data_IF_818901847219
#
_entry.id   IF_818901847219
#
_cell.length_a   1.000
_cell.length_b   1.000
_cell.length_c   1.000
_cell.angle_alpha   90.00
_cell.angle_beta   90.00
_cell.angle_gamma   90.00
#
_symmetry.space_group_name_H-M   'P 1'
#
loop_
_entity.id
_entity.type
_entity.pdbx_description
1 polymer ?
#
# COMPACT_ATOMS: atom_id res chain seq x y z
N UNK A 1 0.18 5.15 -38.79
CA UNK A 1 0.71 5.09 -37.54
C UNK A 1 0.27 7.51 -37.30
N UNK A 2 -0.42 7.83 -36.50
CA UNK A 2 -1.15 9.46 -36.52
C UNK A 2 -0.34 9.48 -35.22
N UNK A 3 0.68 10.11 -35.13
CA UNK A 3 1.09 10.76 -33.55
C UNK A 3 0.87 11.89 -33.36
N UNK A 4 0.98 12.14 -32.65
CA UNK A 4 0.63 14.09 -32.25
C UNK A 4 1.31 14.68 -33.48
N UNK A 5 0.73 15.64 -33.73
CA UNK A 5 1.53 16.55 -34.96
C UNK A 5 0.87 18.26 -34.52
N UNK A 6 1.80 18.81 -35.06
CA UNK A 6 1.99 20.05 -34.97
C UNK A 6 0.57 20.87 -36.30
N UNK A 7 -0.09 21.14 -35.87
CA UNK A 7 -1.64 22.28 -36.74
C UNK A 7 -1.07 23.06 -37.10
N UNK A 8 -1.82 23.93 -38.08
CA UNK A 8 -1.80 25.30 -39.24
C UNK A 8 -2.16 26.08 -37.76
N UNK A 9 -3.19 26.08 -37.20
CA UNK A 9 -3.44 26.64 -35.94
C UNK A 9 -2.14 26.71 -35.19
N UNK A 10 -1.55 25.34 -34.83
CA UNK A 10 -0.94 25.74 -33.71
C UNK A 10 0.72 26.79 -34.23
N UNK A 11 0.42 28.13 -34.57
CA UNK A 11 0.93 29.21 -34.29
C UNK A 11 1.77 29.54 -32.90
N UNK A 12 2.17 28.91 -32.31
CA UNK A 12 2.32 28.48 -30.82
C UNK A 12 3.74 28.07 -30.21
N UNK A 13 4.27 28.98 -30.92
CA UNK A 13 5.51 29.08 -30.35
C UNK A 13 5.38 29.62 -29.07
N UNK A 14 4.57 31.07 -29.21
CA UNK A 14 4.34 31.73 -27.87
C UNK A 14 3.38 31.30 -26.71
N UNK A 15 2.51 29.89 -26.96
CA UNK A 15 1.32 30.09 -26.18
C UNK A 15 2.25 28.80 -25.56
N UNK A 16 2.83 27.84 -25.58
CA UNK A 16 3.49 26.41 -25.11
C UNK A 16 4.56 27.29 -24.40
N UNK A 17 5.40 28.48 -24.69
CA UNK A 17 6.27 28.95 -23.82
C UNK A 17 5.75 29.83 -22.79
N UNK A 18 4.61 30.35 -23.18
CA UNK A 18 3.87 31.11 -22.16
C UNK A 18 3.28 30.29 -20.74
N UNK A 19 2.78 28.85 -21.26
CA UNK A 19 2.62 28.13 -20.41
C UNK A 19 4.05 27.63 -19.73
N UNK A 20 5.25 27.29 -20.11
CA UNK A 20 6.25 26.95 -20.00
C UNK A 20 7.31 28.01 -18.72
N UNK A 21 6.84 29.48 -19.30
CA UNK A 21 7.12 30.70 -18.52
C UNK A 21 6.43 30.34 -16.88
N UNK A 22 5.41 30.10 -17.08
CA UNK A 22 4.54 30.05 -15.62
C UNK A 22 4.79 29.05 -15.02
N UNK A 23 4.90 28.01 -15.70
CA UNK A 23 5.43 26.47 -15.01
C UNK A 23 6.93 26.77 -13.85
N UNK A 24 7.73 27.32 -15.35
CA UNK A 24 9.15 27.50 -14.57
C UNK A 24 8.93 28.75 -13.42
N UNK A 25 7.89 29.59 -13.50
CA UNK A 25 7.86 30.79 -12.32
C UNK A 25 7.50 30.31 -10.73
N UNK A 26 6.14 29.04 -11.26
CA UNK A 26 5.84 28.21 -9.91
C UNK A 26 6.65 27.23 -9.39
N UNK A 27 7.85 26.57 -10.35
CA UNK A 27 8.55 25.72 -9.74
C UNK A 27 10.25 26.43 -9.50
N UNK A 28 10.56 26.57 -8.11
CA UNK A 28 11.74 27.25 -8.01
C UNK A 28 13.13 26.57 -8.43
N UNK A 29 12.64 25.25 -8.34
CA UNK A 29 14.03 24.39 -8.96
C UNK A 29 13.34 23.04 -10.18
N UNK A 30 13.93 24.07 -11.47
CA UNK A 30 13.61 24.01 -12.56
C UNK A 30 15.33 23.55 -13.76
N UNK A 31 15.58 22.61 -14.52
CA UNK A 31 16.60 22.49 -15.20
C UNK A 31 16.82 23.50 -15.65
N UNK A 32 18.37 23.83 -16.11
CA UNK A 32 18.69 25.20 -16.75
C UNK A 32 18.70 25.28 -18.38
N UNK A 33 18.37 23.49 -18.89
CA UNK A 33 17.99 23.60 -20.11
C UNK A 33 16.55 24.04 -20.52
N UNK A 34 15.44 23.88 -19.63
CA UNK A 34 14.37 24.14 -19.56
C UNK A 34 13.80 25.92 -19.51
N UNK A 35 15.13 26.57 -19.01
CA UNK A 35 14.92 28.01 -18.81
C UNK A 35 15.19 28.81 -20.64
N UNK A 36 16.58 27.79 -20.78
CA UNK A 36 16.94 28.12 -22.66
C UNK A 36 15.86 28.28 -23.37
N UNK A 37 14.83 26.93 -23.29
CA UNK A 37 13.20 27.34 -23.88
C UNK A 37 12.33 28.36 -24.27
N UNK A 38 12.48 28.83 -22.99
CA UNK A 38 11.69 30.23 -22.45
C UNK A 38 12.91 31.59 -23.49
N UNK A 39 13.95 31.38 -22.86
CA UNK A 39 14.88 32.93 -22.64
C UNK A 39 15.31 32.90 -24.56
N UNK A 40 15.31 31.83 -25.15
CA UNK A 40 16.00 31.85 -26.69
C UNK A 40 15.13 32.87 -27.14
N UNK A 41 15.55 33.88 -28.18
CA UNK A 41 14.83 34.49 -28.95
C UNK A 41 14.31 34.41 -30.10
N UNK A 42 14.86 33.13 -30.38
CA UNK A 42 14.31 32.62 -32.07
C UNK A 42 12.91 31.36 -31.47
N UNK A 43 12.54 30.78 -32.09
CA UNK A 43 11.35 29.96 -32.54
C UNK A 43 11.30 28.88 -32.24
N UNK A 44 11.25 28.24 -30.95
CA UNK A 44 11.43 26.63 -31.26
C UNK A 44 11.01 26.23 -32.70
N UNK A 45 11.91 24.94 -32.39
CA UNK A 45 12.14 23.64 -33.21
C UNK A 45 10.53 23.08 -33.35
N UNK A 46 10.45 22.63 -34.65
CA UNK A 46 9.21 21.72 -34.19
C UNK A 46 9.30 20.23 -33.77
N UNK A 47 10.25 20.07 -33.04
CA UNK A 47 10.37 18.92 -32.51
C UNK A 47 10.64 19.49 -30.86
N UNK A 48 10.75 20.38 -30.40
CA UNK A 48 11.27 20.72 -29.38
C UNK A 48 9.33 21.40 -28.95
N UNK A 49 8.40 22.08 -29.84
CA UNK A 49 7.05 22.25 -30.18
C UNK A 49 6.07 20.99 -29.32
N UNK A 50 6.84 20.12 -30.02
CA UNK A 50 5.96 18.85 -30.15
C UNK A 50 6.53 17.76 -28.71
N UNK A 51 7.26 17.86 -28.55
CA UNK A 51 8.36 17.93 -27.19
C UNK A 51 7.29 18.62 -25.67
N UNK A 52 7.06 19.98 -25.86
CA UNK A 52 6.43 20.60 -25.05
C UNK A 52 5.03 20.27 -24.81
N UNK A 53 4.12 20.16 -26.30
CA UNK A 53 2.78 20.01 -26.40
C UNK A 53 2.45 18.57 -25.93
N UNK A 54 3.53 17.65 -25.88
CA UNK A 54 3.05 16.16 -25.42
C UNK A 54 3.11 16.33 -23.69
N UNK A 55 4.44 16.70 -23.32
CA UNK A 55 4.54 16.98 -22.00
C UNK A 55 3.68 17.49 -21.34
N UNK A 56 2.79 18.73 -22.03
CA UNK A 56 1.43 19.43 -21.43
C UNK A 56 0.47 18.37 -21.91
N UNK A 57 0.22 17.89 -22.61
CA UNK A 57 -0.81 16.49 -22.36
C UNK A 57 -0.53 15.88 -21.52
N UNK A 58 0.77 15.32 -21.39
CA UNK A 58 0.82 14.26 -20.46
C UNK A 58 0.82 14.63 -18.83
N UNK A 59 1.06 15.95 -18.61
CA UNK A 59 0.29 16.75 -17.22
C UNK A 59 -0.58 16.70 -17.09
N UNK A 60 -1.66 16.86 -17.85
CA UNK A 60 -2.96 17.11 -17.81
C UNK A 60 -3.83 15.26 -18.05
N UNK A 61 -2.92 14.59 -18.77
CA UNK A 61 -3.74 13.35 -18.82
C UNK A 61 -4.19 12.91 -17.49
N UNK A 62 -3.44 12.67 -16.30
CA UNK A 62 -3.83 12.36 -14.77
C UNK A 62 -5.29 13.02 -14.39
N UNK A 63 -5.45 13.88 -14.51
CA UNK A 63 -6.54 14.83 -14.18
C UNK A 63 -7.65 14.61 -14.50
N UNK A 64 -8.93 15.18 -14.05
CA UNK A 64 -10.34 14.84 -13.85
C UNK A 64 -10.81 15.39 -15.74
N UNK A 65 -10.15 15.74 -16.52
CA UNK A 65 -10.52 16.45 -17.60
C UNK A 65 -11.08 15.26 -18.31
N UNK A 66 -12.11 15.15 -19.16
CA UNK A 66 -12.53 14.26 -19.81
C UNK A 66 -11.27 14.07 -21.15
N UNK A 67 -11.23 13.08 -21.66
CA UNK A 67 -10.82 12.57 -23.19
C UNK A 67 -11.18 13.37 -24.08
N UNK A 68 -12.65 13.78 -24.55
CA UNK A 68 -12.90 14.53 -25.75
C UNK A 68 -12.27 16.23 -25.38
N UNK A 69 -12.32 16.75 -24.40
CA UNK A 69 -12.03 17.87 -23.86
C UNK A 69 -10.12 17.85 -24.28
N UNK A 70 -10.10 16.52 -24.25
CA UNK A 70 -7.76 16.75 -24.22
C UNK A 70 -7.75 16.82 -25.65
N UNK A 71 -9.06 15.67 -26.58
CA UNK A 71 -8.65 15.60 -27.69
C UNK A 71 -8.77 17.08 -28.41
N UNK A 72 -9.89 18.17 -28.29
CA UNK A 72 -10.10 19.33 -28.66
C UNK A 72 -8.80 19.91 -28.43
N UNK A 73 -8.51 20.35 -26.99
CA UNK A 73 -7.29 21.02 -26.68
C UNK A 73 -5.58 20.68 -27.42
N UNK A 74 -5.67 19.63 -27.41
CA UNK A 74 -4.37 18.99 -28.14
C UNK A 74 -4.24 19.00 -29.49
N UNK A 75 -5.70 18.79 -30.25
CA UNK A 75 -5.58 18.59 -31.59
C UNK A 75 -5.18 16.75 -31.71
N UNK A 76 -5.65 16.01 -31.06
CA UNK A 76 -5.01 14.49 -30.59
C UNK A 76 -6.73 14.15 -30.47
N UNK A 77 -6.24 12.49 -30.66
CA UNK A 77 -7.19 11.16 -31.04
C UNK A 77 -6.64 10.07 -29.55
N UNK A 78 -7.93 9.83 -28.92
CA UNK A 78 -6.97 9.20 -27.83
C UNK A 78 -6.27 8.14 -28.01
N UNK A 79 -6.54 7.58 -28.98
CA UNK A 79 -5.39 6.15 -29.45
C UNK A 79 -3.87 6.65 -29.08
N UNK A 80 -3.81 8.15 -30.32
CA UNK A 80 -2.58 8.65 -29.73
C UNK A 80 -2.11 8.97 -28.47
N UNK A 81 -2.86 9.52 -27.79
CA UNK A 81 -2.96 9.41 -26.54
C UNK A 81 -2.61 8.36 -25.44
N UNK A 82 -3.14 7.39 -25.36
CA UNK A 82 -3.01 6.22 -25.18
C UNK A 82 -1.86 5.70 -25.33
N UNK A 83 -1.02 5.53 -26.74
CA UNK A 83 0.04 5.00 -26.85
C UNK A 83 1.38 6.55 -26.56
N UNK A 84 1.19 7.54 -26.27
CA UNK A 84 1.61 8.39 -25.59
C UNK A 84 2.46 8.07 -24.10
N UNK A 85 0.90 7.35 -23.93
CA UNK A 85 0.69 8.01 -22.20
C UNK A 85 1.79 6.47 -21.87
N UNK A 86 1.84 5.14 -22.80
CA UNK A 86 2.28 3.83 -22.62
C UNK A 86 3.75 3.84 -22.79
N UNK A 87 4.28 5.43 -23.61
CA UNK A 87 5.18 5.18 -24.13
C UNK A 87 6.35 5.95 -22.94
N UNK A 88 5.51 7.41 -22.32
CA UNK A 88 5.90 7.84 -21.62
C UNK A 88 6.22 6.60 -20.39
N UNK A 89 5.30 6.41 -19.84
CA UNK A 89 5.76 5.52 -18.93
C UNK A 89 6.82 4.34 -18.30
N UNK A 90 6.78 3.93 -19.47
CA UNK A 90 7.84 3.01 -19.82
C UNK A 90 9.69 4.07 -19.66
N UNK A 91 9.29 4.93 -20.16
CA UNK A 91 10.23 5.54 -20.37
C UNK A 91 10.59 6.22 -18.82
N UNK A 92 10.17 6.68 -18.29
CA UNK A 92 9.73 6.84 -16.72
C UNK A 92 10.14 5.89 -16.20
N UNK A 93 9.87 5.19 -16.00
CA UNK A 93 10.40 3.38 -15.36
C UNK A 93 11.38 2.84 -15.60
N UNK A 94 11.92 3.40 -16.84
CA UNK A 94 13.58 2.98 -16.98
C UNK A 94 14.21 3.96 -16.64
N UNK A 95 13.86 5.49 -16.94
CA UNK A 95 14.99 5.94 -15.77
C UNK A 95 14.62 6.06 -14.27
N UNK A 96 13.57 5.63 -13.75
CA UNK A 96 13.40 5.23 -12.26
C UNK A 96 14.36 4.17 -12.26
N UNK A 97 14.80 2.96 -12.70
CA UNK A 97 16.01 1.85 -12.77
C UNK A 97 17.40 2.72 -13.08
N UNK A 98 17.47 3.54 -14.09
CA UNK A 98 18.69 4.10 -14.14
C UNK A 98 18.99 4.94 -12.93
N UNK A 99 18.53 5.28 -12.17
CA UNK A 99 18.63 6.57 -11.50
C UNK A 99 18.75 5.42 -10.12
N UNK A 100 18.03 4.04 -10.17
CA UNK A 100 18.44 3.18 -8.87
C UNK A 100 20.20 2.67 -9.02
N UNK A 101 20.36 2.59 -10.75
CA UNK A 101 21.92 2.26 -10.91
C UNK A 101 22.79 3.24 -10.42
N UNK A 102 22.18 4.60 -10.57
CA UNK A 102 23.56 5.42 -10.74
C UNK A 102 23.08 5.97 -8.53
N UNK A 103 22.62 5.06 -7.93
CA UNK A 103 22.84 5.28 -6.56
C UNK A 103 21.91 6.67 -6.43
N UNK A 104 20.73 7.21 -7.10
CA UNK A 104 20.09 8.78 -6.20
C UNK A 104 19.08 8.51 -5.29
N UNK A 105 19.01 9.76 -4.95
CA UNK A 105 17.86 9.17 -3.16
C UNK A 105 17.20 7.95 -3.73
N UNK A 106 16.58 7.40 -2.65
CA UNK A 106 15.24 6.52 -3.07
C UNK A 106 13.96 7.22 -3.09
N UNK A 107 13.70 8.79 -2.46
CA UNK A 107 12.63 9.42 -2.53
C UNK A 107 12.55 9.90 -3.98
N UNK A 108 13.61 10.42 -5.13
CA UNK A 108 13.63 10.74 -6.60
C UNK A 108 12.87 9.43 -7.02
N UNK A 109 13.54 7.90 -7.05
CA UNK A 109 13.25 7.04 -7.69
C UNK A 109 12.01 6.55 -7.28
N UNK A 110 11.65 6.51 -6.02
CA UNK A 110 9.95 6.45 -5.83
C UNK A 110 8.95 7.49 -6.86
N UNK A 111 9.78 8.74 -6.21
CA UNK A 111 8.25 10.32 -7.78
C UNK A 111 8.79 9.32 -9.00
N UNK A 112 9.30 8.81 -9.74
CA UNK A 112 9.57 8.56 -10.80
C UNK A 112 8.92 6.98 -11.29
N UNK A 113 8.48 6.43 -10.28
CA UNK A 113 7.69 5.08 -10.06
C UNK A 113 6.56 5.54 -10.30
N UNK A 114 6.18 6.64 -9.23
CA UNK A 114 4.91 7.02 -9.15
C UNK A 114 4.38 7.90 -10.64
N UNK A 115 5.01 8.83 -10.86
CA UNK A 115 4.94 9.08 -12.14
C UNK A 115 4.99 7.80 -13.04
N UNK A 116 5.73 7.21 -13.06
CA UNK A 116 5.32 6.41 -14.54
C UNK A 116 4.17 5.93 -14.17
N UNK A 117 3.59 5.17 -13.15
CA UNK A 117 2.56 4.57 -13.10
C UNK A 117 0.90 5.70 -13.21
N UNK A 118 1.45 6.75 -12.70
CA UNK A 118 0.33 7.66 -12.68
C UNK A 118 -0.26 8.17 -14.57
N UNK A 119 0.73 8.27 -15.15
CA UNK A 119 1.04 8.64 -16.81
C UNK A 119 0.44 7.30 -17.45
N UNK A 120 0.95 6.28 -17.04
CA UNK A 120 0.72 5.27 -17.78
C UNK A 120 -0.82 4.44 -17.33
N UNK A 121 -1.78 5.35 -16.64
CA UNK A 121 -3.19 4.86 -16.26
C UNK A 121 -4.14 5.95 -16.81
N UNK A 122 -3.59 7.41 -16.44
CA UNK A 122 -4.20 8.65 -17.07
C UNK A 122 -5.11 8.51 -15.60
N UNK A 123 -4.93 8.33 -14.84
CA UNK A 123 -5.85 8.81 -13.16
C UNK A 123 -4.31 8.90 -12.15
N UNK A 124 -4.85 9.56 -11.15
CA UNK A 124 -3.84 9.58 -9.89
C UNK A 124 -4.54 9.47 -8.49
N UNK A 125 -5.10 8.30 -8.20
CA UNK A 125 -5.98 8.06 -7.22
C UNK A 125 -6.04 7.71 -6.30
N UNK A 126 -4.91 7.65 -5.21
CA UNK A 126 -4.54 7.21 -4.32
C UNK A 126 -5.59 6.94 -3.08
N UNK A 127 -5.43 5.64 -2.70
CA UNK A 127 -6.51 4.90 -1.21
C UNK A 127 -7.56 5.18 -2.35
N UNK A 128 -8.04 4.97 -3.50
CA UNK A 128 -9.13 4.40 -4.21
C UNK A 128 -9.02 3.07 -5.09
N UNK A 129 -10.04 2.30 -4.73
CA UNK A 129 -10.16 0.83 -5.06
C UNK A 129 -9.36 0.55 -6.99
N UNK A 130 -9.65 1.30 -7.67
CA UNK A 130 -9.65 1.55 -9.17
C UNK A 130 -7.72 0.71 -9.59
N UNK A 131 -7.12 1.25 -8.78
CA UNK A 131 -5.60 0.15 -8.76
C UNK A 131 -5.57 -1.12 -8.40
N UNK A 132 -6.25 -1.17 -7.54
CA UNK A 132 -6.08 -3.11 -7.01
C UNK A 132 -7.34 -3.97 -7.83
N UNK A 133 -7.88 -2.91 -8.99
CA UNK A 133 -9.42 -3.23 -10.02
C UNK A 133 -8.60 -3.25 -11.35
N UNK A 134 -7.37 -3.28 -11.24
CA UNK A 134 -6.52 -3.26 -12.81
C UNK A 134 -6.61 -2.37 -13.95
N UNK A 135 -7.42 -1.52 -13.80
CA UNK A 135 -8.14 -0.54 -14.56
C UNK A 135 -7.08 0.42 -15.05
N UNK A 136 -7.19 0.41 -16.55
CA UNK A 136 -5.97 1.03 -17.54
C UNK A 136 -6.47 2.11 -17.78
N UNK A 137 -5.58 2.67 -18.98
CA UNK A 137 -5.65 3.99 -19.27
C UNK A 137 -7.01 3.92 -20.38
N UNK A 138 -7.42 2.85 -20.75
CA UNK A 138 -8.60 2.91 -21.56
C UNK A 138 -9.64 3.47 -21.20
N UNK A 139 -9.54 2.99 -19.80
CA UNK A 139 -10.90 3.15 -18.87
C UNK A 139 -10.76 4.38 -18.06
N UNK A 140 -10.12 4.86 -18.06
CA UNK A 140 -9.78 6.58 -17.55
C UNK A 140 -10.82 7.23 -17.15
N UNK A 141 -12.07 7.63 -18.43
CA UNK A 141 -13.14 8.71 -18.35
C UNK A 141 -14.15 7.86 -17.32
N UNK A 142 -14.32 6.68 -17.42
CA UNK A 142 -15.48 5.49 -16.79
C UNK A 142 -14.81 6.11 -14.90
N UNK A 143 -13.51 6.02 -14.99
CA UNK A 143 -12.60 5.99 -13.42
C UNK A 143 -12.99 7.36 -12.74
N UNK A 144 -12.72 8.15 -13.68
CA UNK A 144 -12.99 9.86 -13.13
C UNK A 144 -14.75 10.03 -12.78
N UNK A 145 -15.54 9.50 -13.79
CA UNK A 145 -17.07 9.75 -13.76
C UNK A 145 -17.46 8.75 -11.98
N UNK A 146 -16.49 7.40 -11.47
CA UNK A 146 -17.08 6.56 -10.98
C UNK A 146 -16.50 7.62 -9.23
N UNK A 147 -15.26 8.00 -9.57
CA UNK A 147 -14.45 8.47 -8.57
C UNK A 147 -15.16 9.79 -7.98
N UNK A 148 -15.48 10.88 -8.73
CA UNK A 148 -16.20 11.96 -9.06
C UNK A 148 -17.68 11.77 -8.85
N UNK A 149 -18.45 10.55 -8.49
CA UNK A 149 -19.77 9.97 -7.85
C UNK A 149 -19.54 9.43 -6.81
N UNK A 150 -18.35 9.39 -5.76
CA UNK A 150 -18.17 9.06 -4.71
C UNK A 150 -18.31 7.70 -4.59
N UNK A 151 -17.91 6.34 -5.59
CA UNK A 151 -17.29 4.89 -6.14
C UNK A 151 -16.48 4.44 -5.83
N UNK A 152 -15.27 5.05 -4.63
CA UNK A 152 -13.98 4.91 -4.07
C UNK A 152 -13.29 3.47 -4.01
N UNK A 153 -14.63 2.80 -2.92
CA UNK A 153 -14.16 1.35 -2.53
C UNK A 153 -15.33 -0.22 -3.10
N UNK A 154 -14.59 -1.02 -2.82
CA UNK A 154 -15.61 -2.50 -3.07
C UNK A 154 -17.18 -2.33 -2.83
N UNK A 155 -16.98 -1.98 -1.57
CA UNK A 155 -18.27 -1.13 -1.17
C UNK A 155 -19.80 -0.71 -1.14
N UNK A 156 -19.16 0.09 -2.63
CA UNK A 156 -19.78 0.91 -3.64
C UNK A 156 -20.53 0.28 -4.44
N UNK A 157 -19.63 -1.18 -4.97
CA UNK A 157 -19.99 -1.45 -5.87
C UNK A 157 -21.40 -2.83 -5.35
N UNK A 158 -22.55 -2.67 -5.10
CA UNK A 158 -23.59 -3.46 -4.93
C UNK A 158 -24.92 -3.50 -5.34
N UNK A 159 -25.43 -4.44 -5.60
CA UNK A 159 -26.50 -4.55 -5.83
C UNK A 159 -28.01 -3.47 -5.48
N UNK A 160 -27.45 -3.33 -4.52
CA UNK A 160 -28.15 -1.98 -3.59
C UNK A 160 -27.93 -0.58 -4.47
N UNK A 161 -27.20 -0.53 -5.23
CA UNK A 161 -26.51 0.52 -5.61
C UNK A 161 -26.62 0.76 -6.86
N UNK A 162 -26.92 -0.28 -7.47
CA UNK A 162 -26.94 -0.97 -9.11
C UNK A 162 -27.91 0.52 -9.93
N UNK A 163 -28.62 1.22 -9.07
CA UNK A 163 -29.63 1.80 -10.33
C UNK A 163 -29.10 3.19 -9.90
N UNK A 164 -28.00 3.42 -9.12
CA UNK A 164 -27.23 4.79 -8.96
C UNK A 164 -26.25 4.29 -9.99
N UNK A 165 -25.48 3.36 -10.27
CA UNK A 165 -24.37 2.87 -10.95
C UNK A 165 -24.91 2.95 -12.87
N UNK A 166 -26.26 2.24 -12.58
CA UNK A 166 -26.70 2.00 -13.83
C UNK A 166 -26.84 3.59 -14.61
N UNK A 167 -26.65 4.79 -13.22
CA UNK A 167 -27.65 6.05 -14.44
C UNK A 167 -26.10 6.86 -14.46
N UNK A 168 -24.90 6.33 -14.04
CA UNK A 168 -23.47 7.05 -14.37
C UNK A 168 -22.72 6.11 -15.47
N UNK A 169 -23.14 4.89 -15.75
CA UNK A 169 -21.91 4.32 -16.77
C UNK A 169 -23.67 3.07 -17.70
N UNK A 170 -24.41 3.22 -17.47
CA UNK A 170 -25.20 1.96 -18.24
C UNK A 170 -25.22 0.86 -17.72
N UNK A 171 -26.62 0.38 -17.43
CA UNK A 171 -27.13 -0.77 -17.17
C UNK A 171 -25.94 -2.17 -17.29
N UNK A 172 -25.25 -2.33 -18.79
CA UNK A 172 -24.31 -3.45 -19.02
C UNK A 172 -23.37 -3.23 -18.02
N UNK A 173 -22.46 -1.89 -18.08
CA UNK A 173 -21.86 -1.59 -17.79
C UNK A 173 -21.86 -1.37 -15.98
N UNK A 174 -22.67 -1.23 -15.24
CA UNK A 174 -22.81 -1.19 -14.27
C UNK A 174 -23.21 -2.93 -13.33
N UNK A 175 -23.40 -3.70 -14.44
CA UNK A 175 -23.98 -4.92 -13.95
C UNK A 175 -21.93 -6.02 -14.14
N UNK A 176 -21.58 -5.43 -14.68
CA UNK A 176 -20.35 -5.90 -14.92
C UNK A 176 -19.03 -5.08 -13.72
N UNK A 177 -19.48 -3.81 -13.35
CA UNK A 177 -18.66 -3.69 -12.68
C UNK A 177 -19.18 -4.21 -11.69
N UNK A 178 -20.12 -4.43 -10.71
CA UNK A 178 -20.79 -5.22 -9.66
C UNK A 178 -20.35 -6.34 -9.22
N UNK A 179 -20.11 -7.43 -10.74
CA UNK A 179 -19.67 -8.51 -10.85
C UNK A 179 -17.81 -8.56 -10.54
N UNK A 180 -17.33 -7.55 -11.46
CA UNK A 180 -16.05 -7.42 -11.64
C UNK A 180 -15.53 -7.14 -9.75
N UNK A 181 -16.32 -6.13 -9.00
CA UNK A 181 -15.78 -6.01 -7.87
C UNK A 181 -16.19 -6.77 -6.78
N UNK A 182 -17.21 -7.65 -7.33
CA UNK A 182 -17.76 -8.50 -6.26
C UNK A 182 -16.72 -9.78 -6.09
N UNK A 183 -16.27 -10.14 -7.56
CA UNK A 183 -15.36 -11.29 -7.84
C UNK A 183 -13.85 -10.42 -6.51
N UNK A 184 -13.49 -9.05 -6.61
CA UNK A 184 -12.34 -8.72 -6.23
C UNK A 184 -12.60 -8.54 -4.73
N UNK A 185 -13.87 -8.48 -4.42
CA UNK A 185 -14.20 -8.76 -2.75
C UNK A 185 -14.44 -9.96 -2.48
N UNK A 186 -14.76 -11.12 -3.34
CA UNK A 186 -14.40 -12.48 -2.87
C UNK A 186 -12.89 -12.88 -3.36
N UNK A 187 -12.02 -12.30 -3.85
CA UNK A 187 -10.79 -12.60 -4.14
C UNK A 187 -10.03 -12.13 -2.95
N UNK A 188 -9.92 -10.44 -2.24
CA UNK A 188 -9.44 -9.89 -1.55
C UNK A 188 -10.22 -10.53 -0.14
N UNK A 189 -11.27 -11.47 -0.09
CA UNK A 189 -11.92 -12.15 1.07
C UNK A 189 -11.39 -13.59 0.94
N UNK A 190 -11.06 -14.19 0.02
CA UNK A 190 -10.91 -15.33 -0.34
C UNK A 190 -8.83 -14.94 -0.01
N UNK A 191 -8.88 -14.30 -0.32
CA UNK A 191 -6.75 -13.74 0.13
C UNK A 191 -6.82 -13.46 1.67
N UNK A 192 -8.00 -12.84 1.69
CA UNK A 192 -8.02 -12.57 3.69
C UNK A 192 -8.32 -13.90 3.98
N UNK A 193 -8.94 -14.71 3.03
CA UNK A 193 -8.99 -16.49 3.60
C UNK A 193 -8.17 -17.15 3.55
N UNK A 194 -7.49 -17.06 2.68
CA UNK A 194 -6.43 -17.83 2.51
C UNK A 194 -4.78 -17.55 2.75
N UNK A 195 -4.86 -16.16 3.06
CA UNK A 195 -4.31 -15.50 4.44
C UNK A 195 -5.00 -16.23 5.66
N UNK A 196 -6.11 -16.11 5.86
CA UNK A 196 -7.14 -16.69 6.77
C UNK A 196 -7.34 -17.87 6.53
N UNK A 197 -6.58 -19.28 6.08
CA UNK A 197 -6.39 -20.34 6.89
C UNK A 197 -4.78 -19.96 7.53
N UNK A 198 -5.33 -19.16 8.55
CA UNK A 198 -3.94 -18.99 9.48
C UNK A 198 -3.68 -19.89 9.94
N UNK A 199 -2.71 -21.00 9.59
CA UNK A 199 -1.84 -21.52 10.29
C UNK A 199 -1.42 -20.60 11.76
N UNK A 200 -1.72 -21.01 12.88
CA UNK A 200 -1.13 -19.68 13.40
C UNK A 200 0.71 -19.79 13.59
N UNK A 201 0.47 -18.20 13.40
CA UNK A 201 1.80 -17.80 13.00
C UNK A 201 2.92 -17.99 14.27
N UNK A 202 2.22 -17.80 15.11
CA UNK A 202 2.82 -18.30 16.69
C UNK A 202 2.25 -19.53 17.69
N UNK A 203 2.65 -20.57 17.96
CA UNK A 203 2.09 -21.47 18.15
C UNK A 203 2.82 -21.53 19.88
N UNK A 204 2.07 -21.07 20.91
CA UNK A 204 2.61 -21.34 22.41
C UNK A 204 2.18 -22.68 22.96
N UNK A 205 2.98 -23.25 23.35
CA UNK A 205 3.16 -25.01 23.85
C UNK A 205 3.45 -25.10 25.01
N UNK A 206 2.92 -25.37 26.33
CA UNK A 206 3.92 -25.75 27.19
C UNK A 206 4.79 -26.96 27.43
N UNK A 207 5.32 -27.49 26.09
CA UNK A 207 6.15 -29.04 25.53
C UNK A 207 7.55 -28.46 26.24
N UNK A 208 7.89 -28.88 26.96
CA UNK A 208 9.67 -28.50 27.82
C UNK A 208 10.34 -29.76 26.51
N UNK A 209 11.41 -29.19 26.44
CA UNK A 209 12.65 -29.89 26.26
C UNK A 209 13.80 -29.50 26.79
N UNK A 210 14.37 -30.67 27.77
CA UNK A 210 15.38 -30.12 28.85
C UNK A 210 14.76 -29.02 29.80
N UNK A 211 15.91 -28.31 30.01
CA UNK A 211 15.14 -26.89 30.44
C UNK A 211 14.56 -25.97 29.73
N UNK A 212 14.22 -25.98 28.68
CA UNK A 212 13.65 -24.80 27.87
C UNK A 212 12.69 -25.28 27.27
N UNK A 213 11.69 -24.72 26.92
CA UNK A 213 10.16 -24.62 26.54
C UNK A 213 10.41 -24.01 24.88
N UNK A 214 9.25 -24.99 24.54
CA UNK A 214 9.32 -25.02 23.16
C UNK A 214 7.93 -24.22 22.31
N UNK A 215 8.69 -23.37 21.66
CA UNK A 215 7.47 -22.33 21.20
C UNK A 215 7.67 -23.02 19.52
N UNK A 216 6.61 -22.90 18.80
CA UNK A 216 6.93 -22.65 16.94
C UNK A 216 6.54 -21.54 16.68
N UNK A 217 7.36 -20.51 15.56
CA UNK A 217 6.90 -19.10 15.13
C UNK A 217 7.34 -19.91 13.67
N UNK A 218 6.14 -19.21 12.99
CA UNK A 218 6.32 -19.37 11.13
C UNK A 218 6.92 -20.94 11.03
N UNK A 219 6.47 -22.04 11.45
CA UNK A 219 6.81 -23.57 11.34
C UNK A 219 8.41 -23.98 11.64
N UNK A 220 9.21 -22.58 12.51
CA UNK A 220 10.61 -22.82 12.96
C UNK A 220 10.36 -23.27 14.23
N UNK A 221 10.89 -24.12 14.92
CA UNK A 221 11.23 -24.61 16.76
C UNK A 221 12.03 -23.75 17.11
N UNK A 222 11.50 -22.77 17.98
CA UNK A 222 12.41 -22.09 18.96
C UNK A 222 12.03 -22.32 20.29
N UNK A 223 13.42 -23.00 20.66
CA UNK A 223 13.96 -23.61 22.00
C UNK A 223 13.97 -21.51 23.23
N UNK A 224 13.17 -21.95 24.08
CA UNK A 224 12.98 -20.63 24.73
C UNK A 224 13.81 -20.96 26.50
N UNK A 225 14.25 -19.92 27.35
CA UNK A 225 14.40 -20.00 28.61
C UNK A 225 12.71 -20.11 29.34
N UNK A 226 12.49 -20.71 30.44
CA UNK A 226 11.09 -20.37 31.03
C UNK A 226 10.58 -18.86 31.47
N UNK A 227 11.81 -18.02 31.78
CA UNK A 227 11.33 -16.87 32.12
C UNK A 227 11.25 -15.96 30.74
N UNK A 228 11.45 -16.14 29.51
CA UNK A 228 11.68 -15.43 28.55
C UNK A 228 10.07 -15.90 27.90
N UNK A 229 10.08 -17.70 27.67
CA UNK A 229 8.56 -17.77 27.52
C UNK A 229 7.31 -17.34 28.57
N UNK A 230 7.15 -16.75 29.63
CA UNK A 230 6.58 -16.45 30.59
C UNK A 230 6.31 -14.70 30.19
N UNK A 231 7.34 -14.53 30.17
CA UNK A 231 7.25 -12.89 29.23
C UNK A 231 6.09 -12.91 28.44
N UNK A 232 6.89 -13.73 26.96
CA UNK A 232 6.04 -13.71 25.56
C UNK A 232 4.52 -14.20 25.86
N UNK A 233 4.29 -15.45 26.45
CA UNK A 233 2.73 -16.11 26.89
C UNK A 233 2.31 -14.60 27.57
N UNK A 234 1.95 -14.19 28.30
CA UNK A 234 1.62 -13.16 29.00
C UNK A 234 1.27 -12.09 28.12
N UNK A 235 2.17 -11.87 26.90
CA UNK A 235 1.82 -10.40 26.14
C UNK A 235 1.41 -11.11 25.13
N UNK A 236 1.15 -12.31 24.52
CA UNK A 236 0.57 -13.23 23.39
C UNK A 236 -0.71 -13.09 24.01
N UNK A 237 -1.26 -13.53 25.50
CA UNK A 237 -2.19 -13.95 26.39
C UNK A 237 -3.28 -12.39 26.04
N UNK A 238 -2.52 -11.56 26.26
CA UNK A 238 -2.89 -9.72 26.18
C UNK A 238 -3.58 -9.61 25.57
N UNK A 239 -2.86 -10.38 23.86
CA UNK A 239 -3.92 -9.72 22.89
C UNK A 239 -5.17 -10.36 22.74
N UNK A 240 -5.63 -11.85 23.27
CA UNK A 240 -7.27 -11.77 23.83
C UNK A 240 -7.93 -11.30 24.86
N UNK A 241 -7.10 -10.88 25.66
CA UNK A 241 -8.29 -10.26 26.95
C UNK A 241 -8.24 -8.66 26.93
N UNK A 242 -7.15 -7.74 26.13
CA UNK A 242 -7.36 -6.34 26.21
C UNK A 242 -7.38 -5.72 24.67
N UNK A 243 -8.56 -4.93 24.52
CA UNK A 243 -9.02 -4.56 22.80
C UNK A 243 -7.85 -4.10 21.97
N UNK A 244 -6.58 -3.68 22.52
CA UNK A 244 -5.35 -2.83 21.78
C UNK A 244 -4.17 -4.20 22.35
N UNK A 245 -3.86 -5.14 23.38
CA UNK A 245 -3.08 -6.08 23.97
C UNK A 245 -1.91 -5.38 24.82
N UNK A 246 -2.13 -4.18 24.99
CA UNK A 246 -1.13 -3.45 25.69
C UNK A 246 -1.14 -3.53 26.83
N UNK A 247 0.16 -4.08 27.36
CA UNK A 247 0.81 -4.29 29.09
C UNK A 247 1.96 -3.39 29.90
N UNK A 248 1.55 -2.82 30.64
CA UNK A 248 2.30 -2.11 31.52
C UNK A 248 3.64 -3.17 31.80
N UNK A 249 4.79 -2.46 32.25
CA UNK A 249 5.38 -3.45 32.80
C UNK A 249 5.36 -3.76 34.30
N UNK A 250 4.67 -3.29 34.83
CA UNK A 250 4.06 -3.97 36.49
C UNK A 250 3.29 -5.23 36.25
N UNK A 251 2.21 -5.14 34.95
CA UNK A 251 1.16 -6.06 34.58
C UNK A 251 1.78 -7.18 34.20
N UNK A 252 3.02 -7.61 33.48
CA UNK A 252 3.67 -8.31 32.98
C UNK A 252 4.47 -9.05 34.17
N UNK A 253 5.42 -8.33 35.40
CA UNK A 253 5.63 -9.24 36.21
C UNK A 253 5.82 -7.82 37.31
N UNK A 254 5.63 -7.92 38.79
CA UNK A 254 5.72 -7.42 39.85
C UNK A 254 7.37 -6.96 40.17
N UNK A 255 8.21 -6.12 40.16
CA UNK A 255 9.24 -5.75 40.97
C UNK A 255 10.12 -4.62 39.98
N UNK A 256 11.05 -4.99 39.98
CA UNK A 256 12.73 -4.38 39.32
C UNK A 256 12.65 -5.25 37.76
N UNK A 257 13.46 -4.59 36.99
CA UNK A 257 14.02 -4.84 36.07
C UNK A 257 13.28 -5.62 34.43
N UNK A 258 12.25 -4.94 34.48
CA UNK A 258 11.13 -5.82 33.53
C UNK A 258 11.61 -5.53 32.23
N UNK A 259 12.17 -3.99 32.10
CA UNK A 259 12.76 -3.77 31.03
C UNK A 259 13.81 -4.80 30.26
N UNK A 260 14.48 -4.79 31.35
CA UNK A 260 16.21 -5.83 30.81
C UNK A 260 15.58 -6.98 30.71
N UNK A 261 14.30 -7.44 31.32
CA UNK A 261 13.98 -9.05 31.01
C UNK A 261 13.40 -9.10 29.47
N UNK A 262 12.51 -7.80 29.32
CA UNK A 262 12.02 -7.26 27.95
C UNK A 262 12.78 -7.35 26.77
N UNK A 263 14.06 -6.89 27.44
CA UNK A 263 15.25 -6.61 25.89
C UNK A 263 15.83 -8.33 26.13
N UNK A 264 16.21 -9.09 27.17
CA UNK A 264 16.48 -10.75 27.12
C UNK A 264 15.76 -11.59 26.42
N UNK A 265 14.33 -11.40 26.54
CA UNK A 265 13.35 -12.06 25.96
C UNK A 265 13.73 -11.54 23.84
N UNK A 266 13.74 -10.38 23.23
CA UNK A 266 14.04 -9.83 22.35
C UNK A 266 15.70 -10.36 21.91
N UNK A 267 16.98 -10.42 22.69
CA UNK A 267 17.90 -10.88 22.54
C UNK A 267 17.91 -12.35 22.43
N UNK A 268 17.54 -13.28 23.26
CA UNK A 268 16.87 -14.44 22.66
C UNK A 268 16.02 -14.91 21.67
N UNK A 269 15.26 -14.67 20.93
CA UNK A 269 13.93 -14.69 19.83
C UNK A 269 15.08 -14.07 19.03
N UNK A 270 16.05 -13.28 18.87
CA UNK A 270 16.90 -12.41 17.59
C UNK A 270 17.69 -13.71 17.13
N UNK A 271 17.89 -14.90 18.41
CA UNK A 271 19.08 -15.91 17.88
C UNK A 271 18.86 -16.58 17.11
N UNK A 272 17.22 -16.95 16.31
CA UNK A 272 16.74 -17.65 15.60
C UNK A 272 16.51 -17.20 14.13
N UNK A 273 16.84 -16.07 13.88
CA UNK A 273 16.64 -15.26 12.80
C UNK A 273 14.96 -15.35 12.24
N UNK A 274 13.85 -15.34 12.98
CA UNK A 274 13.09 -15.68 12.51
C UNK A 274 12.01 -14.41 12.40
N UNK A 275 12.01 -13.06 12.90
CA UNK A 275 11.96 -11.72 13.23
C UNK A 275 10.71 -11.42 14.06
N UNK A 276 10.45 -13.00 14.72
CA UNK A 276 9.73 -12.54 16.30
C UNK A 276 9.95 -11.73 17.50
N UNK A 277 11.34 -11.31 17.38
CA UNK A 277 11.70 -10.51 18.30
C UNK A 277 11.59 -8.61 17.74
N UNK A 278 11.17 -8.54 16.52
CA UNK A 278 10.56 -7.32 15.61
C UNK A 278 9.01 -6.89 16.22
N UNK A 279 8.26 -8.25 16.39
CA UNK A 279 7.09 -7.99 17.09
C UNK A 279 6.63 -7.50 18.27
N UNK A 280 7.61 -7.61 18.88
CA UNK A 280 7.36 -7.24 20.55
C UNK A 280 7.57 -5.56 20.40
N UNK A 281 6.74 -4.92 20.85
CA UNK A 281 6.38 -3.25 20.53
C UNK A 281 6.56 -2.56 21.61
N UNK A 282 7.70 -1.96 22.05
CA UNK A 282 6.97 -0.67 23.12
C UNK A 282 6.99 0.66 22.57
N UNK A 283 5.62 1.17 23.48
CA UNK A 283 5.44 2.36 23.05
C UNK A 283 6.40 3.42 24.11
N UNK A 284 7.33 3.50 24.47
CA UNK A 284 8.16 4.49 25.36
C UNK A 284 7.68 4.77 26.49
N UNK A 285 6.25 4.41 26.52
CA UNK A 285 5.70 4.73 28.31
C UNK A 285 5.86 3.59 28.82
N UNK A 286 6.74 2.70 29.11
CA UNK A 286 6.69 1.21 29.56
C UNK A 286 5.36 0.29 29.18
N UNK A 287 5.02 0.69 28.16
CA UNK A 287 4.16 -0.51 28.18
C UNK A 287 4.22 -1.03 26.84
N UNK A 288 4.11 -2.79 26.83
CA UNK A 288 4.32 -3.80 25.42
C UNK A 288 3.61 -4.36 24.85
N UNK A 289 3.77 -4.68 23.94
CA UNK A 289 2.46 -5.52 23.27
C UNK A 289 3.19 -6.81 21.98
N UNK A 290 2.82 -7.96 22.34
CA UNK A 290 3.07 -8.49 20.82
C UNK A 290 2.22 -7.80 19.46
N UNK A 291 2.75 -7.62 18.26
CA UNK A 291 2.45 -6.96 17.19
C UNK A 291 1.91 -7.90 16.33
N UNK A 292 1.11 -9.15 16.66
CA UNK A 292 0.11 -10.30 16.20
C UNK A 292 -1.24 -10.23 16.55
N UNK A 293 -1.94 -10.21 15.39
CA UNK A 293 -3.91 -10.61 15.37
C UNK A 293 -3.74 -11.55 16.46
N UNK A 294 -5.01 -11.89 16.96
CA UNK A 294 -5.27 -12.71 17.84
C UNK A 294 -5.28 -13.63 17.27
N UNK A 295 -5.60 -14.22 15.69
CA UNK A 295 -5.67 -15.20 15.34
C UNK A 295 -4.38 -15.98 14.42
N UNK A 296 -3.23 -15.18 14.64
CA UNK A 296 -2.10 -15.44 14.41
C UNK A 296 -0.99 -15.72 15.41
N UNK A 297 -2.08 -16.14 16.82
CA UNK A 297 -1.74 -16.70 17.80
C UNK A 297 -2.17 -17.95 18.31
N UNK A 298 -1.88 -19.28 18.50
CA UNK A 298 -2.48 -20.42 18.84
C UNK A 298 -1.91 -20.39 19.89
N UNK A 299 -2.45 -20.64 21.58
CA UNK A 299 -2.49 -21.05 22.67
C UNK A 299 -2.96 -22.57 22.62
N UNK A 300 -1.82 -23.75 22.98
CA UNK A 300 -2.23 -25.11 23.24
C UNK A 300 -2.68 -25.14 24.16
N UNK A 301 -3.63 -25.20 24.68
CA UNK A 301 -4.91 -24.94 26.29
C UNK A 301 -4.16 -26.07 26.97
N UNK A 302 -4.33 -27.21 26.36
CA UNK A 302 -4.22 -28.51 27.26
C UNK A 302 -2.66 -28.59 27.51
N UNK A 303 -1.58 -28.51 26.80
CA UNK A 303 -0.56 -28.13 27.33
C UNK A 303 -0.09 -26.90 28.40
N UNK A 304 -0.76 -25.95 28.05
CA UNK A 304 -0.68 -24.86 29.03
C UNK A 304 -1.76 -24.81 30.51
N UNK A 305 -2.45 -25.53 30.63
CA UNK A 305 -3.23 -26.00 31.93
C UNK A 305 -2.31 -26.83 32.91
N UNK A 306 -1.79 -27.44 31.79
CA UNK A 306 -0.77 -28.81 32.72
C UNK A 306 0.61 -28.20 32.74
N UNK A 307 0.73 -27.10 32.46
CA UNK A 307 2.15 -26.31 32.49
C UNK A 307 2.39 -25.92 34.13
N UNK A 308 3.85 -26.18 34.67
CA UNK A 308 4.39 -26.13 35.96
C UNK A 308 4.01 -24.94 36.42
N UNK A 309 3.55 -23.65 35.47
CA UNK A 309 3.71 -22.32 36.28
C UNK A 309 2.46 -22.11 36.21
N UNK A 310 2.11 -22.47 37.87
CA UNK A 310 0.86 -21.91 38.04
C UNK A 310 -0.14 -20.21 37.41
N UNK A 311 0.90 -18.96 37.52
CA UNK A 311 0.11 -18.06 37.12
C UNK A 311 -0.25 -18.36 35.34
N UNK A 312 0.57 -19.19 34.57
CA UNK A 312 0.40 -19.05 33.16
C UNK A 312 -0.75 -20.29 33.38
N UNK A 313 -0.74 -21.20 34.05
CA UNK A 313 -1.62 -22.40 33.83
C UNK A 313 -3.14 -21.53 34.02
N UNK A 314 -3.53 -20.91 35.18
CA UNK A 314 -4.49 -20.13 35.63
C UNK A 314 -5.15 -19.33 34.44
N UNK A 315 -3.91 -18.04 33.72
CA UNK A 315 -4.37 -17.64 33.13
C UNK A 315 -4.51 -17.92 31.42
N UNK A 316 -4.22 -19.36 31.04
CA UNK A 316 -5.05 -19.93 30.38
C UNK A 316 -6.50 -20.43 30.39
N UNK A 317 -6.65 -20.88 31.53
CA UNK A 317 -8.29 -21.29 32.11
C UNK A 317 -9.07 -19.84 32.12
N UNK A 318 -8.32 -18.83 32.11
CA UNK A 318 -9.22 -17.79 32.02
C UNK A 318 -9.42 -17.34 30.19
N UNK A 319 -8.54 -17.43 29.47
CA UNK A 319 -8.58 -17.29 28.12
C UNK A 319 -9.33 -18.48 27.66
N UNK A 320 -9.39 -19.49 28.09
CA UNK A 320 -10.49 -20.63 27.44
C UNK A 320 -11.83 -20.36 28.06
N UNK A 321 -12.11 -19.42 29.18
CA UNK A 321 -13.36 -19.24 29.38
C UNK A 321 -13.76 -17.94 28.56
N UNK A 322 -13.21 -16.78 28.03
CA UNK A 322 -13.51 -15.39 27.43
C UNK A 322 -13.71 -15.60 26.32
N UNK A 323 -13.50 -16.98 25.11
CA UNK A 323 -13.79 -17.63 23.80
C UNK A 323 -14.84 -17.96 23.59
N UNK A 324 -15.37 -18.53 24.88
CA UNK A 324 -17.11 -19.36 24.47
C UNK A 324 -18.25 -18.75 24.65
N UNK A 325 -18.08 -17.23 25.41
CA UNK A 325 -18.93 -16.25 25.29
C UNK A 325 -18.76 -15.15 24.03
#
# INVERSE_FOLDING_TARGET
MTGIYLDASDDYGKSYRIRLSRYLNEHSQTAPWLMRLVDDEYLLTDRELLGLKTAFLLCEWPTSIETADLELRFKTHCGAMLQMSETAAWLVDSLAELAELLHQPKGQIAQLRTLAHVTGRGFDLPGSIFDAAGFDAENRDLVWRLFNAGFVTTGHFTNEKRAKLAALVGDAAAEYLITKFGELRKRNSAELNSEEETMPLLKLRGLLKGERVRICFNEAEIDLTPKSFNYLYKLGAARFLKPEGWMSKEEIEPGFNQAKNIYRVKQELKRFATGLENMIENNKSGFYRLNLKPEQIKIDVESMEAYSDFELAELTKRLSNATVS
#
